data_IF_384256239330
#
_entry.id   IF_384256239330
#
_cell.length_a   1.000
_cell.length_b   1.000
_cell.length_c   1.000
_cell.angle_alpha   90.00
_cell.angle_beta   90.00
_cell.angle_gamma   90.00
#
_symmetry.space_group_name_H-M   'P 1'
#
loop_
_entity.id
_entity.type
_entity.pdbx_description
1 polymer ?
#
# COMPACT_ATOMS: atom_id res chain seq x y z
N UNK A 1 -11.57 -71.55 -18.79
CA UNK A 1 -11.36 -72.41 -19.58
C UNK A 1 -11.29 -71.23 -21.09
N UNK A 2 -9.46 -71.48 -21.35
CA UNK A 2 -9.46 -70.79 -23.05
C UNK A 2 -10.15 -69.65 -23.52
N UNK A 3 -9.89 -68.98 -23.98
CA UNK A 3 -8.91 -68.45 -24.70
C UNK A 3 -8.37 -67.00 -25.30
N UNK A 4 -7.38 -66.59 -25.58
CA UNK A 4 -6.76 -65.72 -26.79
C UNK A 4 -6.57 -64.40 -26.16
N UNK A 5 -5.53 -63.97 -25.48
CA UNK A 5 -4.63 -62.84 -26.04
C UNK A 5 -4.56 -62.39 -27.77
N UNK A 6 -4.93 -60.93 -27.41
CA UNK A 6 -4.52 -60.35 -28.98
C UNK A 6 -3.81 -59.19 -28.88
N UNK A 7 -2.60 -58.84 -29.07
CA UNK A 7 -1.79 -57.57 -28.93
C UNK A 7 -2.53 -56.93 -30.26
N UNK A 8 -2.76 -55.61 -29.66
CA UNK A 8 -2.89 -54.41 -31.08
C UNK A 8 -2.38 -53.04 -30.43
N UNK A 9 -1.21 -52.52 -30.60
CA UNK A 9 -0.34 -51.76 -30.43
C UNK A 9 -0.94 -50.08 -30.98
N UNK A 10 -0.25 -49.06 -30.74
CA UNK A 10 -0.97 -47.60 -31.10
C UNK A 10 -2.17 -46.98 -30.83
N UNK A 11 -2.22 -46.05 -30.81
CA UNK A 11 -1.91 -44.59 -31.09
C UNK A 11 -2.25 -43.67 -29.87
N UNK A 12 -2.05 -42.79 -29.11
CA UNK A 12 -1.90 -41.70 -28.44
C UNK A 12 -1.56 -40.34 -29.35
N UNK A 13 -2.83 -40.04 -29.48
CA UNK A 13 -3.15 -38.63 -29.90
C UNK A 13 -4.32 -38.02 -29.94
N UNK A 14 -4.56 -37.51 -29.51
CA UNK A 14 -5.94 -36.18 -28.81
C UNK A 14 -5.40 -35.39 -27.33
N UNK A 15 -4.25 -34.87 -27.83
CA UNK A 15 -4.12 -33.32 -27.99
C UNK A 15 -5.45 -32.58 -26.99
N UNK A 16 -5.67 -31.81 -25.66
CA UNK A 16 -4.68 -30.71 -25.42
C UNK A 16 -5.96 -30.03 -25.53
N UNK A 17 -6.57 -29.31 -25.10
CA UNK A 17 -7.94 -28.13 -25.25
C UNK A 17 -7.98 -27.35 -24.09
N UNK A 18 -7.41 -26.38 -23.65
CA UNK A 18 -7.50 -24.86 -23.29
C UNK A 18 -7.17 -25.34 -22.29
N UNK A 19 -6.07 -25.69 -21.28
CA UNK A 19 -5.69 -24.74 -20.19
C UNK A 19 -4.63 -23.55 -21.10
N UNK A 20 -5.80 -22.12 -21.55
CA UNK A 20 -5.31 -21.13 -21.72
C UNK A 20 -4.30 -20.26 -21.03
N UNK A 21 -3.21 -20.33 -20.54
CA UNK A 21 -2.27 -19.00 -20.18
C UNK A 21 -2.80 -18.51 -19.03
N UNK A 22 -2.62 -18.71 -17.80
CA UNK A 22 -2.30 -17.89 -16.70
C UNK A 22 -0.67 -18.26 -16.78
N UNK A 23 -0.22 -16.86 -17.47
CA UNK A 23 1.25 -16.75 -17.36
C UNK A 23 1.40 -15.28 -17.45
N UNK A 24 1.15 -14.45 -16.83
CA UNK A 24 1.44 -13.38 -16.67
C UNK A 24 2.81 -13.36 -16.63
N UNK A 25 4.04 -13.77 -17.24
CA UNK A 25 5.17 -14.21 -16.80
C UNK A 25 5.49 -12.41 -16.76
N UNK A 26 5.53 -11.58 -15.39
CA UNK A 26 6.91 -10.61 -15.07
C UNK A 26 7.88 -10.89 -16.10
N UNK A 27 7.74 -10.22 -17.34
CA UNK A 27 8.86 -10.47 -17.96
C UNK A 27 10.10 -9.55 -17.31
N UNK A 28 11.01 -9.92 -17.44
CA UNK A 28 12.31 -9.42 -17.56
C UNK A 28 12.23 -8.06 -17.91
N UNK A 29 12.29 -6.80 -17.42
CA UNK A 29 12.32 -5.10 -18.02
C UNK A 29 12.93 -5.13 -18.70
N UNK A 30 13.39 -5.08 -19.88
CA UNK A 30 14.90 -4.39 -21.09
C UNK A 30 14.86 -3.12 -20.33
N UNK A 31 15.74 -3.24 -19.62
CA UNK A 31 16.42 -1.57 -19.36
C UNK A 31 17.49 -1.28 -19.99
N UNK A 32 17.93 -1.77 -21.18
CA UNK A 32 19.32 -1.34 -22.14
C UNK A 32 18.70 -0.65 -22.51
N UNK A 33 17.33 -0.53 -23.01
CA UNK A 33 16.51 0.30 -24.04
C UNK A 33 16.48 1.46 -23.22
N UNK A 34 16.65 2.62 -23.73
CA UNK A 34 16.59 3.84 -23.23
C UNK A 34 14.62 4.37 -23.33
N UNK A 35 14.28 4.33 -24.08
CA UNK A 35 12.45 4.42 -24.13
C UNK A 35 12.09 3.68 -22.78
N UNK A 36 12.70 2.56 -22.57
CA UNK A 36 12.12 1.40 -21.17
C UNK A 36 12.21 2.16 -20.16
N UNK A 37 13.68 2.75 -20.10
CA UNK A 37 14.41 2.70 -19.00
C UNK A 37 13.56 4.58 -18.61
N UNK A 38 13.19 5.37 -19.60
CA UNK A 38 12.70 6.56 -19.40
C UNK A 38 11.11 6.27 -18.72
N UNK A 39 10.53 5.13 -19.62
CA UNK A 39 9.13 4.85 -19.13
C UNK A 39 8.76 4.03 -17.80
N UNK A 40 10.06 3.11 -17.12
CA UNK A 40 9.72 2.39 -16.14
C UNK A 40 10.26 3.88 -15.02
N UNK A 41 11.12 4.82 -15.82
CA UNK A 41 11.45 6.00 -14.36
C UNK A 41 10.21 6.69 -13.81
N UNK A 42 9.43 7.21 -14.92
CA UNK A 42 8.31 7.53 -14.81
C UNK A 42 7.41 6.91 -14.05
N UNK A 43 6.91 5.90 -14.19
CA UNK A 43 6.23 4.78 -13.02
C UNK A 43 6.29 4.73 -11.77
N UNK A 44 8.33 4.68 -11.48
CA UNK A 44 8.99 4.66 -10.59
C UNK A 44 9.04 6.05 -9.55
N UNK A 45 8.65 7.05 -10.46
CA UNK A 45 8.48 8.58 -10.11
C UNK A 45 7.33 8.73 -9.40
N UNK A 46 5.90 8.41 -10.33
CA UNK A 46 4.36 8.26 -9.56
C UNK A 46 4.10 7.43 -8.49
N UNK A 47 4.91 6.25 -8.62
CA UNK A 47 4.35 4.85 -7.96
C UNK A 47 5.04 5.76 -5.98
N UNK A 48 6.07 6.54 -6.20
CA UNK A 48 6.90 6.60 -5.10
C UNK A 48 6.13 7.66 -4.36
N UNK A 49 5.64 9.03 -5.29
CA UNK A 49 4.44 9.85 -5.04
C UNK A 49 3.27 9.23 -3.94
N UNK A 50 2.93 8.39 -4.58
CA UNK A 50 1.55 7.72 -4.42
C UNK A 50 1.62 6.92 -2.79
N UNK A 51 2.85 6.33 -2.57
CA UNK A 51 3.55 5.62 -1.59
C UNK A 51 3.34 6.65 -0.23
N UNK A 52 4.36 7.78 -0.52
CA UNK A 52 4.46 8.59 0.39
C UNK A 52 3.71 9.56 0.87
N UNK A 53 2.42 9.61 0.37
CA UNK A 53 0.93 10.13 0.55
C UNK A 53 0.02 8.81 0.92
N UNK A 54 0.66 7.49 1.24
CA UNK A 54 -0.28 6.83 1.60
C UNK A 54 -1.37 6.34 0.91
N UNK A 55 -1.29 6.80 -0.54
CA UNK A 55 -2.47 6.85 -1.43
C UNK A 55 -3.02 5.21 -1.69
N UNK A 56 -1.87 4.39 -1.38
CA UNK A 56 -2.06 3.28 -2.20
C UNK A 56 -2.05 2.15 -1.22
N UNK A 57 -2.62 2.40 0.38
CA UNK A 57 -2.86 2.15 1.06
C UNK A 57 -4.13 0.98 0.99
N UNK A 58 -4.13 -0.42 1.06
CA UNK A 58 -5.44 -0.92 0.24
C UNK A 58 -6.50 -0.41 -0.48
N UNK A 59 -5.13 -0.44 -1.20
CA UNK A 59 -5.51 -0.19 -2.73
C UNK A 59 -5.06 -1.57 -4.02
N UNK A 60 -6.05 -2.19 -4.37
CA UNK A 60 -5.58 -3.46 -5.32
C UNK A 60 -4.84 -2.50 -6.68
N UNK A 61 -3.44 -3.12 -6.21
CA UNK A 61 -2.31 -2.29 -7.49
C UNK A 61 -2.40 -2.67 -8.85
N UNK A 62 -3.18 -4.36 -9.27
CA UNK A 62 -3.28 -4.87 -10.42
C UNK A 62 -4.22 -4.35 -11.28
N UNK A 63 -5.44 -3.99 -10.48
CA UNK A 63 -6.44 -3.16 -10.84
C UNK A 63 -6.31 -1.50 -10.98
N UNK A 64 -5.42 -0.65 -10.18
CA UNK A 64 -4.99 0.48 -10.51
C UNK A 64 -4.13 0.21 -11.77
N UNK A 65 -3.09 -0.83 -12.01
CA UNK A 65 -2.33 -0.27 -12.92
C UNK A 65 -3.62 -0.70 -14.56
N UNK A 66 -4.46 -1.43 -14.73
CA UNK A 66 -5.03 -1.78 -15.78
C UNK A 66 -5.76 -0.41 -15.93
N UNK A 67 -6.69 0.49 -15.02
CA UNK A 67 -7.03 1.90 -14.94
C UNK A 67 -6.15 2.70 -15.69
N UNK A 68 -4.56 2.91 -15.15
CA UNK A 68 -3.80 3.48 -16.19
C UNK A 68 -3.63 3.52 -17.98
N UNK A 69 -3.60 2.10 -18.00
CA UNK A 69 -3.48 1.26 -19.05
C UNK A 69 -4.74 1.57 -19.64
N UNK A 70 -6.13 1.37 -19.58
CA UNK A 70 -7.67 1.56 -19.97
C UNK A 70 -7.57 3.76 -20.44
N UNK A 71 -7.26 3.89 -19.41
CA UNK A 71 -6.91 6.01 -19.41
C UNK A 71 -5.69 5.97 -20.42
N UNK A 72 -4.60 5.68 -20.46
CA UNK A 72 -3.92 5.76 -21.58
C UNK A 72 -4.50 5.18 -23.07
N UNK A 73 -5.12 4.49 -23.43
CA UNK A 73 -5.80 3.85 -24.55
C UNK A 73 -7.49 4.55 -24.78
N UNK A 74 -8.10 5.29 -24.14
CA UNK A 74 -9.43 6.07 -24.26
C UNK A 74 -10.16 4.42 -23.95
N UNK A 75 -10.07 3.32 -23.05
CA UNK A 75 -10.89 2.66 -22.82
C UNK A 75 -11.01 2.15 -21.46
N UNK A 76 -11.79 3.53 -20.96
CA UNK A 76 -12.16 3.86 -19.89
C UNK A 76 -13.02 2.28 -19.39
N UNK A 77 -12.90 1.92 -18.43
CA UNK A 77 -14.44 1.57 -18.25
C UNK A 77 -15.63 1.63 -16.93
N UNK A 78 -15.11 3.00 -16.65
CA UNK A 78 -15.98 3.58 -15.58
C UNK A 78 -16.35 5.20 -16.63
N UNK A 79 -17.77 5.26 -16.00
CA UNK A 79 -18.10 7.14 -16.65
C UNK A 79 -17.34 7.86 -15.90
N UNK A 80 -17.30 9.48 -16.57
CA UNK A 80 -16.33 10.46 -15.62
C UNK A 80 -17.45 9.99 -14.32
N UNK A 81 -18.57 10.46 -13.79
CA UNK A 81 -19.58 10.19 -12.81
C UNK A 81 -19.11 9.27 -12.25
N UNK A 82 -18.85 8.30 -12.12
CA UNK A 82 -18.52 6.68 -11.79
C UNK A 82 -17.33 6.50 -10.79
N UNK A 83 -16.50 7.43 -11.85
CA UNK A 83 -15.14 7.91 -11.52
C UNK A 83 -14.82 8.73 -10.33
N UNK A 84 -15.90 9.74 -10.01
CA UNK A 84 -16.14 11.29 -9.38
C UNK A 84 -16.86 10.19 -7.85
N UNK A 85 -17.75 9.97 -8.32
CA UNK A 85 -18.09 9.30 -6.96
C UNK A 85 -17.40 8.19 -6.09
N UNK A 86 -16.15 7.59 -7.25
CA UNK A 86 -15.26 6.82 -6.18
C UNK A 86 -14.34 7.10 -5.47
N UNK A 87 -13.85 8.49 -6.59
CA UNK A 87 -13.08 9.31 -5.83
C UNK A 87 -13.72 9.85 -4.66
N UNK A 88 -15.04 10.61 -4.34
CA UNK A 88 -15.09 10.66 -3.13
C UNK A 88 -14.91 10.04 -2.14
N UNK A 89 -15.69 8.70 -2.35
CA UNK A 89 -15.66 7.55 -1.31
C UNK A 89 -13.97 6.87 -0.41
N UNK A 90 -13.10 7.67 -1.47
CA UNK A 90 -11.60 7.74 -0.77
C UNK A 90 -11.18 8.64 -0.47
N UNK A 91 -11.64 9.55 -0.67
CA UNK A 91 -11.09 10.95 0.16
C UNK A 91 -12.19 10.61 1.51
N UNK A 92 -13.13 10.35 1.91
CA UNK A 92 -13.83 10.38 2.66
C UNK A 92 -12.83 9.07 3.62
N UNK A 93 -12.05 8.07 3.03
CA UNK A 93 -11.85 6.98 3.59
C UNK A 93 -10.37 7.48 4.16
N UNK A 94 -10.02 8.56 3.47
CA UNK A 94 -8.60 9.39 3.95
C UNK A 94 -8.79 10.03 5.04
N UNK A 95 -9.98 10.72 4.96
CA UNK A 95 -10.08 11.54 5.77
C UNK A 95 -10.72 10.79 7.51
N UNK A 96 -10.91 9.59 7.33
CA UNK A 96 -11.50 8.83 8.54
C UNK A 96 -10.05 8.49 8.81
N UNK A 97 -9.22 7.62 8.14
CA UNK A 97 -7.87 6.99 8.66
C UNK A 97 -7.13 8.66 9.07
N UNK A 98 -6.83 9.47 8.79
CA UNK A 98 -6.24 10.63 9.45
C UNK A 98 -6.83 10.82 10.57
N UNK A 99 -8.21 10.71 10.92
CA UNK A 99 -9.04 11.44 12.40
C UNK A 99 -8.86 9.93 13.07
N UNK A 100 -8.86 8.77 12.77
CA UNK A 100 -8.52 7.80 13.45
C UNK A 100 -6.73 7.58 13.88
N UNK A 101 -6.22 7.63 13.01
CA UNK A 101 -4.63 8.25 13.91
C UNK A 101 -4.88 9.31 14.71
N UNK A 102 -5.29 10.18 14.43
CA UNK A 102 -5.07 11.67 15.38
C UNK A 102 -5.31 10.70 16.60
N UNK A 103 -6.62 10.15 16.85
CA UNK A 103 -7.13 9.74 18.12
C UNK A 103 -6.47 8.82 18.61
N UNK A 104 -6.19 8.01 18.09
CA UNK A 104 -4.80 7.18 18.87
C UNK A 104 -3.64 7.86 19.23
N UNK A 105 -2.90 8.44 18.46
CA UNK A 105 -1.63 9.42 19.31
C UNK A 105 -2.42 10.38 20.23
N UNK A 106 -3.72 10.90 20.40
CA UNK A 106 -3.88 11.57 21.69
C UNK A 106 -4.09 10.32 22.78
N UNK A 107 -4.85 9.19 22.39
CA UNK A 107 -4.44 8.39 23.57
C UNK A 107 -3.10 8.02 23.91
N UNK A 108 -2.33 7.98 23.30
CA UNK A 108 -0.89 7.51 23.35
C UNK A 108 -0.56 8.58 24.42
N UNK A 109 -0.70 9.89 23.47
CA UNK A 109 0.29 11.06 24.51
C UNK A 109 -0.71 11.18 25.76
N UNK A 110 -2.32 10.74 26.26
CA UNK A 110 -2.73 11.25 27.25
C UNK A 110 -1.83 9.95 28.19
N UNK A 111 -1.58 8.72 27.76
CA UNK A 111 -1.21 7.38 28.55
C UNK A 111 0.19 7.83 28.89
N UNK A 112 1.16 8.35 27.93
CA UNK A 112 2.54 9.11 28.41
C UNK A 112 2.22 10.04 29.24
N UNK A 113 1.91 11.01 29.04
CA UNK A 113 1.27 11.84 29.96
C UNK A 113 1.21 11.05 31.68
N UNK A 114 0.45 10.65 31.76
CA UNK A 114 0.14 9.92 32.62
C UNK A 114 1.00 9.44 33.37
N UNK A 115 1.83 8.37 32.72
CA UNK A 115 2.48 7.37 33.41
C UNK A 115 4.01 8.64 33.39
N UNK A 116 4.18 9.51 32.74
CA UNK A 116 5.56 10.66 33.10
C UNK A 116 5.48 11.43 34.13
N UNK A 117 3.97 11.81 34.51
CA UNK A 117 3.76 12.59 36.06
C UNK A 117 4.11 11.72 37.44
N UNK A 118 3.88 10.28 37.49
CA UNK A 118 4.35 9.22 37.90
C UNK A 118 5.76 8.90 38.64
N UNK A 119 6.64 9.32 37.78
CA UNK A 119 8.11 9.12 37.83
C UNK A 119 8.64 9.91 38.64
N UNK A 120 9.84 9.60 39.20
CA UNK A 120 10.70 10.18 40.46
C UNK A 120 10.66 11.68 39.86
N UNK A 121 10.72 12.80 40.74
CA UNK A 121 11.45 13.93 40.34
C UNK A 121 10.46 14.51 39.13
N UNK A 122 9.66 13.96 38.58
CA UNK A 122 8.55 14.90 37.57
C UNK A 122 7.75 15.76 38.03
N UNK A 123 8.01 17.31 37.73
CA UNK A 123 6.82 17.85 38.32
C UNK A 123 5.67 18.51 37.84
N UNK A 124 4.59 17.78 37.72
CA UNK A 124 3.52 18.75 37.16
C UNK A 124 2.98 19.96 36.99
N UNK A 125 2.68 21.01 36.42
CA UNK A 125 2.22 22.05 36.22
C UNK A 125 0.67 22.50 36.23
N UNK A 126 0.09 23.35 36.77
CA UNK A 126 -1.20 23.46 36.71
C UNK A 126 -1.60 24.05 34.83
N UNK A 127 -0.80 24.18 34.40
CA UNK A 127 -0.87 24.36 32.67
C UNK A 127 -0.68 22.84 32.49
N UNK A 128 -0.42 21.75 32.94
CA UNK A 128 -0.57 20.49 32.05
C UNK A 128 1.14 20.18 31.70
N UNK A 129 1.80 20.94 31.52
CA UNK A 129 3.49 21.20 31.49
C UNK A 129 3.73 20.50 32.72
N UNK A 130 5.12 18.78 32.13
CA UNK A 130 5.67 18.32 33.14
C UNK A 130 7.45 18.40 32.93
N UNK A 131 7.92 18.43 33.92
CA UNK A 131 8.97 18.79 33.69
C UNK A 131 10.06 18.17 34.76
N UNK A 132 11.21 17.88 34.34
CA UNK A 132 12.31 16.71 35.38
C UNK A 132 13.82 18.01 35.53
N UNK A 133 14.10 18.67 36.69
CA UNK A 133 15.27 19.28 37.37
C UNK A 133 16.37 18.21 36.90
N UNK A 134 17.11 18.21 36.24
CA UNK A 134 18.73 17.18 36.19
C UNK A 134 19.58 18.26 37.13
N UNK A 135 20.05 19.25 36.78
CA UNK A 135 20.88 20.10 37.67
C UNK A 135 20.07 21.62 37.28
N UNK A 136 19.95 21.99 38.49
CA UNK A 136 19.53 23.69 39.12
C UNK A 136 21.12 24.44 38.91
N UNK A 137 20.71 25.37 38.45
CA UNK A 137 22.17 27.05 38.27
C UNK A 137 21.61 27.14 39.54
N UNK A 138 22.82 28.38 39.79
CA UNK A 138 22.65 29.31 40.81
C UNK A 138 21.58 30.71 40.58
N UNK A 139 20.85 30.75 41.78
CA UNK A 139 19.98 31.41 41.68
C UNK A 139 19.98 32.98 41.64
N UNK A 140 21.78 33.35 41.47
CA UNK A 140 22.07 34.83 41.64
C UNK A 140 22.72 35.20 40.11
N UNK A 141 21.81 34.47 39.24
CA UNK A 141 22.18 34.56 37.58
C UNK A 141 22.98 35.95 37.08
N UNK A 142 24.39 36.06 37.13
CA UNK A 142 24.85 37.37 36.75
C UNK A 142 25.85 36.84 35.75
#
# INVERSE_FOLDING_TARGET
>A
MNTMIRKIVLIPALLGLMASAQSFAQGDVDLENEDNRIAYSIGVNIGQNLVAQGLLDGIDLDIFIVGMLDAANDDSKLSEEEMFAALQIFQERLASQAQAALEQSRAASASFLQENSAKDGVVTLASGLQYLILESGDASGA
#
